data_IF_177562996514
#
_entry.id   IF_177562996514
#
_cell.length_a   1.000
_cell.length_b   1.000
_cell.length_c   1.000
_cell.angle_alpha   90.00
_cell.angle_beta   90.00
_cell.angle_gamma   90.00
#
_symmetry.space_group_name_H-M   'P 1'
#
loop_
_entity.id
_entity.type
_entity.pdbx_description
1 polymer ?
#
# COMPACT_ATOMS: atom_id res chain seq x y z
N UNK A 1 -9.43 3.96 -12.35
CA UNK A 1 -9.31 2.82 -11.52
C UNK A 1 -9.54 1.43 -12.06
N UNK A 2 -8.36 0.54 -11.47
CA UNK A 2 -9.62 -0.91 -11.97
C UNK A 2 -10.02 -1.50 -10.60
N UNK A 3 -10.84 -1.89 -11.09
CA UNK A 3 -12.16 -2.86 -10.41
C UNK A 3 -11.89 -4.01 -10.97
N UNK A 4 -13.01 -4.81 -10.66
CA UNK A 4 -13.33 -6.08 -9.84
C UNK A 4 -14.12 -6.53 -9.77
N UNK A 5 -14.88 -7.89 -10.19
CA UNK A 5 -15.98 -8.31 -9.63
C UNK A 5 -15.89 -9.68 -9.02
N UNK A 6 -16.47 -9.63 -8.01
CA UNK A 6 -16.89 -11.03 -7.70
C UNK A 6 -17.26 -11.51 -8.03
N UNK A 7 -17.40 -13.14 -8.52
CA UNK A 7 -18.51 -14.03 -9.06
C UNK A 7 -19.49 -13.87 -8.26
N UNK A 8 -20.44 -14.87 -8.11
CA UNK A 8 -21.37 -15.88 -6.98
C UNK A 8 -20.44 -17.28 -6.69
N UNK A 9 -19.61 -17.83 -7.62
CA UNK A 9 -18.89 -18.47 -6.83
C UNK A 9 -17.62 -18.47 -6.68
N UNK A 10 -17.02 -16.97 -6.17
CA UNK A 10 -16.48 -16.71 -5.62
C UNK A 10 -14.71 -16.14 -6.17
N UNK A 11 -15.07 -16.53 -7.87
CA UNK A 11 -13.68 -16.47 -8.59
C UNK A 11 -13.67 -14.50 -9.16
N UNK A 12 -12.53 -13.74 -8.83
CA UNK A 12 -11.87 -12.83 -9.53
C UNK A 12 -11.00 -12.76 -10.15
N UNK A 13 -11.37 -11.72 -11.29
CA UNK A 13 -10.54 -11.70 -12.56
C UNK A 13 -9.67 -10.60 -11.74
N UNK A 14 -8.26 -11.15 -12.09
CA UNK A 14 -7.27 -9.99 -12.10
C UNK A 14 -7.08 -8.35 -13.29
N UNK A 15 -7.56 -7.49 -13.14
CA UNK A 15 -7.50 -6.56 -14.64
C UNK A 15 -6.17 -6.43 -14.72
N UNK A 16 -5.91 -6.66 -16.30
CA UNK A 16 -4.57 -6.70 -16.92
C UNK A 16 -3.42 -5.76 -16.43
N UNK A 17 -4.03 -4.47 -16.31
CA UNK A 17 -2.93 -3.43 -15.69
C UNK A 17 -2.04 -3.89 -14.25
N UNK A 18 -3.00 -4.83 -13.33
CA UNK A 18 -2.32 -5.15 -12.12
C UNK A 18 -1.69 -6.45 -12.31
N UNK A 19 -2.02 -7.45 -13.02
CA UNK A 19 -1.16 -8.47 -13.51
C UNK A 19 -0.15 -8.00 -14.28
N UNK A 20 0.20 -6.85 -15.06
CA UNK A 20 1.48 -6.73 -15.74
C UNK A 20 2.48 -6.18 -14.69
N UNK A 21 1.85 -5.47 -13.63
CA UNK A 21 2.69 -4.42 -12.65
C UNK A 21 3.09 -5.40 -11.74
N UNK A 22 2.41 -6.70 -11.25
CA UNK A 22 2.52 -7.70 -10.50
C UNK A 22 3.75 -8.88 -11.15
N UNK A 23 3.72 -8.87 -12.22
CA UNK A 23 4.41 -9.58 -13.44
C UNK A 23 3.96 -11.18 -13.39
N UNK A 24 2.43 -11.22 -13.12
CA UNK A 24 1.68 -12.81 -13.00
C UNK A 24 1.47 -12.93 -14.65
N UNK A 25 1.65 -14.47 -14.44
CA UNK A 25 1.29 -14.70 -15.90
C UNK A 25 0.35 -16.51 -15.39
N UNK A 26 -0.36 -16.93 -15.90
CA UNK A 26 -1.25 -18.49 -16.15
C UNK A 26 -0.21 -19.42 -15.05
N UNK A 27 -0.99 -19.58 -14.18
CA UNK A 27 -0.39 -20.84 -13.62
C UNK A 27 0.14 -20.35 -12.43
N UNK A 28 0.39 -19.35 -12.22
CA UNK A 28 1.09 -18.96 -10.76
C UNK A 28 -0.12 -18.75 -9.71
N UNK A 29 0.90 -19.19 -8.74
CA UNK A 29 -0.06 -19.14 -7.21
C UNK A 29 0.06 -17.99 -6.44
N UNK A 30 -0.80 -17.58 -6.01
CA UNK A 30 -1.27 -16.27 -5.55
C UNK A 30 -1.49 -16.42 -3.80
N UNK A 31 -0.94 -15.84 -2.67
CA UNK A 31 -1.61 -16.00 -1.61
C UNK A 31 -2.22 -14.34 -1.24
N UNK A 32 -3.07 -14.93 -0.85
CA UNK A 32 -3.76 -13.45 -0.25
C UNK A 32 -4.18 -12.99 1.52
N UNK A 33 -3.20 -12.39 1.92
CA UNK A 33 -2.92 -11.68 3.36
C UNK A 33 -3.61 -10.45 3.54
N UNK A 34 -5.06 -10.59 4.25
CA UNK A 34 -5.46 -9.81 4.85
C UNK A 34 -4.14 -8.66 6.15
N UNK A 35 -3.90 -7.57 5.57
CA UNK A 35 -2.77 -6.74 6.76
C UNK A 35 -3.62 -5.63 6.90
N UNK A 36 -4.43 -5.76 8.41
CA UNK A 36 -4.46 -4.25 8.86
C UNK A 36 -3.26 -3.24 8.54
N UNK A 37 -3.42 -1.87 8.55
CA UNK A 37 -2.73 -0.76 8.29
C UNK A 37 -1.99 -0.98 9.79
N UNK A 38 -1.09 -1.97 10.57
CA UNK A 38 -0.23 -1.53 11.22
C UNK A 38 0.26 -0.30 11.74
N UNK A 39 0.39 1.03 12.39
CA UNK A 39 1.14 2.04 12.16
C UNK A 39 0.38 3.22 11.99
N UNK A 40 -0.82 3.31 11.70
CA UNK A 40 -1.33 4.64 11.82
C UNK A 40 -1.53 5.19 13.42
N UNK A 41 -0.67 5.67 13.50
CA UNK A 41 -1.07 7.05 14.63
C UNK A 41 -1.88 7.76 14.85
N UNK A 42 -3.00 7.18 14.63
CA UNK A 42 -4.32 8.09 14.95
C UNK A 42 -4.69 8.34 16.63
N UNK A 43 -4.36 9.46 16.96
CA UNK A 43 -4.93 9.66 18.06
C UNK A 43 -5.65 11.34 17.72
N UNK A 44 -6.69 11.13 18.82
CA UNK A 44 -7.76 12.66 18.51
C UNK A 44 -6.76 14.16 18.93
N UNK A 45 -6.69 14.48 18.08
CA UNK A 45 -5.99 15.82 18.33
C UNK A 45 -4.65 15.61 17.00
N UNK A 46 -4.65 14.61 16.80
CA UNK A 46 -3.05 14.58 15.95
C UNK A 46 -3.48 15.75 14.31
N UNK A 47 -2.90 16.43 14.25
CA UNK A 47 -2.57 17.36 12.57
C UNK A 47 -2.05 16.47 11.69
N UNK A 48 -2.23 16.24 10.47
CA UNK A 48 -1.39 15.89 9.20
C UNK A 48 0.01 16.52 9.42
N UNK A 49 0.57 16.21 8.86
CA UNK A 49 1.92 16.22 8.48
C UNK A 49 2.09 16.01 6.94
N UNK A 50 2.47 17.45 6.19
CA UNK A 50 2.82 17.17 5.18
C UNK A 50 4.19 16.12 4.78
N UNK A 51 4.75 15.55 3.25
CA UNK A 51 5.52 14.65 3.21
C UNK A 51 6.80 15.64 2.91
N UNK A 52 6.73 16.85 2.82
CA UNK A 52 7.83 18.06 2.87
C UNK A 52 7.98 18.21 4.39
N UNK A 53 7.16 18.50 5.26
CA UNK A 53 7.70 18.52 6.33
C UNK A 53 8.19 17.32 7.26
N UNK A 54 7.94 16.13 6.51
CA UNK A 54 8.30 14.92 6.92
C UNK A 54 9.92 14.57 6.76
N UNK A 55 9.91 14.95 5.05
CA UNK A 55 11.49 15.25 4.55
C UNK A 55 12.32 15.81 5.10
N UNK A 56 11.98 16.53 5.50
CA UNK A 56 13.20 18.13 6.24
C UNK A 56 13.04 17.63 7.96
N UNK A 57 12.24 17.07 8.67
CA UNK A 57 12.71 16.23 9.79
C UNK A 57 13.34 15.31 9.59
N UNK A 58 13.50 14.59 8.74
CA UNK A 58 13.92 13.16 8.44
C UNK A 58 15.49 13.76 8.34
N UNK A 59 15.95 14.97 7.50
CA UNK A 59 17.33 15.58 6.70
C UNK A 59 17.50 16.06 8.05
N UNK A 60 17.14 16.91 8.67
CA UNK A 60 17.71 17.21 9.97
C UNK A 60 18.13 16.46 10.99
N UNK A 61 17.64 15.34 11.41
CA UNK A 61 17.48 14.41 12.73
C UNK A 61 18.84 13.44 11.70
N UNK A 62 19.15 13.06 10.93
CA UNK A 62 20.30 12.82 9.63
C UNK A 62 21.64 13.42 9.68
N UNK A 63 21.33 14.70 9.79
CA UNK A 63 23.02 15.74 9.83
C UNK A 63 23.13 16.03 11.39
N UNK A 64 22.02 15.41 12.60
CA UNK A 64 22.75 15.87 13.82
C UNK A 64 23.48 14.44 14.90
N UNK A 65 23.75 13.36 13.80
CA UNK A 65 24.04 12.24 13.93
C UNK A 65 25.90 12.28 13.35
N UNK A 66 26.26 13.13 12.71
CA UNK A 66 27.36 13.23 12.16
C UNK A 66 28.34 13.65 13.51
#
# INVERSE_FOLDING_TARGET
MPSATLTSKGQITLPKAIRDLLRLSAGDRVDFIVRELKGLLHRKGMKPLSVEAMNAVIRRRAAGRA
#
